data_IF_179662137561
#
_entry.id   IF_179662137561
#
_cell.length_a   1.000
_cell.length_b   1.000
_cell.length_c   1.000
_cell.angle_alpha   90.00
_cell.angle_beta   90.00
_cell.angle_gamma   90.00
#
_symmetry.space_group_name_H-M   'P 1'
#
loop_
_entity.id
_entity.type
_entity.pdbx_description
1 polymer ?
#
# COMPACT_ATOMS: atom_id res chain seq x y z
N UNK A 1 26.69 -19.10 -10.70
CA UNK A 1 26.18 -17.82 -9.90
C UNK A 1 24.63 -17.92 -10.15
N UNK A 2 23.88 -17.85 -8.73
CA UNK A 2 23.07 -17.42 -8.63
C UNK A 2 22.62 -16.18 -8.90
N UNK A 3 21.83 -16.29 -9.97
CA UNK A 3 20.77 -14.97 -10.60
C UNK A 3 20.18 -14.58 -9.38
N UNK A 4 20.13 -13.14 -9.22
CA UNK A 4 19.74 -12.82 -7.99
C UNK A 4 18.67 -11.54 -8.78
N UNK A 5 17.47 -11.52 -8.52
CA UNK A 5 16.52 -10.15 -8.83
C UNK A 5 16.99 -9.08 -7.87
N UNK A 6 17.33 -7.98 -8.53
CA UNK A 6 17.03 -6.90 -8.10
C UNK A 6 15.65 -6.69 -7.40
N UNK A 7 15.20 -6.08 -5.74
CA UNK A 7 14.59 -5.49 -5.35
C UNK A 7 13.34 -5.09 -6.31
N UNK A 8 12.00 -5.49 -5.77
CA UNK A 8 10.64 -4.26 -5.94
C UNK A 8 11.06 -2.94 -5.23
N UNK A 9 11.13 -2.00 -5.55
CA UNK A 9 11.04 -0.05 -4.85
C UNK A 9 10.05 0.66 -5.25
N UNK A 10 9.06 0.77 -4.55
CA UNK A 10 8.03 1.05 -4.20
C UNK A 10 8.27 2.54 -3.46
N UNK A 11 8.11 3.51 -3.87
CA UNK A 11 8.05 4.81 -3.40
C UNK A 11 6.56 5.83 -3.78
N UNK A 12 6.26 6.81 -2.54
CA UNK A 12 4.84 7.43 -2.38
C UNK A 12 4.94 8.46 -1.65
N UNK A 13 4.35 9.67 -1.97
CA UNK A 13 4.25 10.62 -1.09
C UNK A 13 4.18 10.07 0.17
N UNK A 14 4.60 11.30 0.74
CA UNK A 14 3.93 11.12 2.55
C UNK A 14 3.20 11.90 2.96
N UNK A 15 2.70 12.79 1.92
CA UNK A 15 1.43 12.95 1.92
C UNK A 15 0.51 12.41 0.42
N UNK A 16 -0.29 11.93 1.00
CA UNK A 16 -1.41 11.10 -0.13
C UNK A 16 -1.88 12.12 -0.99
N UNK A 17 -2.69 13.47 -0.78
CA UNK A 17 -3.13 13.99 -1.51
C UNK A 17 -2.46 15.49 -2.12
N UNK A 18 -3.19 15.65 -2.98
CA UNK A 18 -2.52 16.78 -3.98
C UNK A 18 -3.95 18.18 -3.08
N UNK A 19 -3.42 19.41 -3.01
CA UNK A 19 -4.47 20.34 -2.28
C UNK A 19 -5.49 20.79 -3.39
N UNK A 20 -4.48 21.42 -4.49
CA UNK A 20 -5.60 21.88 -5.74
C UNK A 20 -6.87 20.77 -5.85
N UNK A 21 -6.59 19.31 -6.37
CA UNK A 21 -7.68 18.28 -6.79
C UNK A 21 -8.31 18.29 -5.76
N UNK A 22 -7.84 18.25 -4.16
CA UNK A 22 -9.03 17.96 -3.37
C UNK A 22 -9.84 19.09 -3.29
N UNK A 23 -9.54 20.47 -2.91
CA UNK A 23 -10.13 21.54 -2.93
C UNK A 23 -11.15 21.80 -4.17
N UNK A 24 -10.71 20.78 -5.72
CA UNK A 24 -12.02 21.08 -6.06
C UNK A 24 -12.79 19.88 -6.59
N UNK A 25 -12.63 18.35 -5.69
CA UNK A 25 -13.17 17.59 -5.89
C UNK A 25 -14.21 17.83 -4.10
N UNK A 26 -13.41 18.50 -3.42
CA UNK A 26 -15.03 18.81 -2.30
C UNK A 26 -15.87 19.80 -3.10
N UNK A 27 -15.63 21.14 -3.86
CA UNK A 27 -16.45 22.10 -4.23
C UNK A 27 -17.16 21.23 -4.99
N UNK A 28 -17.32 20.49 -6.13
CA UNK A 28 -18.15 19.54 -6.72
C UNK A 28 -19.04 18.62 -6.01
N UNK A 29 -18.26 17.90 -5.06
CA UNK A 29 -19.40 17.11 -3.74
C UNK A 29 -20.25 17.67 -3.02
N UNK A 30 -19.53 19.13 -2.15
CA UNK A 30 -20.55 20.19 -1.62
C UNK A 30 -21.57 20.85 -2.74
N UNK A 31 -21.88 21.09 -4.37
CA UNK A 31 -22.97 21.41 -4.62
C UNK A 31 -23.74 20.17 -5.02
N UNK A 32 -23.56 19.01 -5.52
CA UNK A 32 -24.11 17.64 -5.09
C UNK A 32 -24.88 17.22 -4.33
N UNK A 33 -24.42 17.34 -2.71
CA UNK A 33 -25.24 16.89 -1.74
C UNK A 33 -25.59 18.08 -1.32
N UNK A 34 -26.23 19.56 -1.82
CA UNK A 34 -27.12 20.62 -1.03
C UNK A 34 -26.97 20.52 0.53
N UNK A 35 -26.17 20.83 1.06
CA UNK A 35 -26.20 21.10 2.51
C UNK A 35 -26.46 22.82 2.56
N UNK A 36 -26.81 22.72 3.42
CA UNK A 36 -27.00 24.15 4.04
C UNK A 36 -25.28 24.44 4.43
N UNK A 37 -24.64 25.15 3.64
CA UNK A 37 -23.38 25.28 3.53
C UNK A 37 -22.95 26.32 4.17
N UNK A 38 -23.70 26.63 5.19
CA UNK A 38 -23.18 27.76 6.04
C UNK A 38 -22.66 27.70 7.45
N UNK A 39 -21.92 26.05 7.67
CA UNK A 39 -21.11 25.99 8.60
C UNK A 39 -20.91 24.16 8.79
N UNK A 40 -21.05 23.67 7.55
CA UNK A 40 -20.00 22.75 7.31
C UNK A 40 -18.66 22.39 6.87
N UNK A 41 -17.87 22.40 7.96
CA UNK A 41 -15.91 21.97 8.58
C UNK A 41 -15.92 21.29 7.25
N UNK A 42 -14.76 21.90 6.15
CA UNK A 42 -14.43 21.79 5.21
C UNK A 42 -13.61 20.15 5.25
N UNK A 43 -12.82 19.90 6.35
CA UNK A 43 -12.55 18.89 6.53
C UNK A 43 -13.74 17.52 7.10
N UNK A 44 -15.30 17.81 7.11
CA UNK A 44 -15.88 17.04 7.54
C UNK A 44 -16.02 16.46 6.05
N UNK A 45 -16.52 17.89 4.99
CA UNK A 45 -16.86 17.47 3.90
C UNK A 45 -16.09 16.37 2.57
N UNK A 46 -14.53 16.61 3.64
CA UNK A 46 -13.33 15.93 2.58
C UNK A 46 -13.83 14.63 3.39
N UNK A 47 -14.17 14.11 4.24
CA UNK A 47 -14.23 12.96 4.94
C UNK A 47 -15.63 12.29 3.77
N UNK A 48 -16.83 13.33 4.56
CA UNK A 48 -17.63 12.33 4.00
C UNK A 48 -17.28 11.93 2.08
N UNK A 49 -16.86 12.95 1.52
CA UNK A 49 -16.20 12.80 0.11
C UNK A 49 -15.72 11.63 0.02
N UNK A 50 -14.35 11.25 0.54
CA UNK A 50 -14.07 10.11 0.36
C UNK A 50 -14.60 9.06 0.81
N UNK A 51 -15.46 8.77 1.92
CA UNK A 51 -16.25 7.78 1.99
C UNK A 51 -17.35 7.58 0.86
N UNK A 52 -17.93 8.31 0.03
CA UNK A 52 -18.37 8.18 -0.87
C UNK A 52 -17.97 7.68 -2.05
N UNK A 53 -16.60 7.88 -1.72
CA UNK A 53 -15.47 7.46 -3.18
C UNK A 53 -15.43 6.06 -3.01
N UNK A 54 -15.12 5.23 -1.65
CA UNK A 54 -14.56 4.33 -1.35
C UNK A 54 -15.98 3.29 -1.51
N UNK A 55 -17.17 4.19 -0.97
CA UNK A 55 -18.72 3.08 -1.13
C UNK A 55 -19.00 2.39 -2.42
N UNK A 56 -18.71 3.49 -3.46
CA UNK A 56 -18.90 3.72 -5.04
C UNK A 56 -17.89 2.75 -5.63
N UNK A 57 -16.69 2.29 -5.01
CA UNK A 57 -15.38 1.84 -6.00
C UNK A 57 -14.82 2.49 -6.61
N UNK A 58 -14.67 3.90 -6.78
CA UNK A 58 -14.13 4.72 -7.78
C UNK A 58 -12.67 5.14 -7.42
N UNK A 59 -12.13 3.99 -7.69
CA UNK A 59 -10.33 4.06 -7.94
C UNK A 59 -9.82 5.12 -8.26
N UNK A 60 -10.09 5.18 -9.74
CA UNK A 60 -9.87 6.64 -10.41
C UNK A 60 -10.19 7.66 -9.88
N UNK A 61 -11.48 7.90 -9.21
CA UNK A 61 -11.26 9.62 -8.38
C UNK A 61 -10.10 9.52 -7.34
N UNK A 62 -9.93 8.51 -6.62
CA UNK A 62 -9.05 8.53 -5.68
C UNK A 62 -7.38 8.74 -5.98
N UNK A 63 -7.63 8.11 -7.23
CA UNK A 63 -6.31 8.13 -7.65
C UNK A 63 -5.99 9.23 -8.11
N UNK A 64 -6.91 10.05 -8.59
CA UNK A 64 -6.88 11.97 -8.97
C UNK A 64 -6.31 12.50 -8.50
N UNK A 65 -7.10 12.31 -6.61
CA UNK A 65 -6.99 13.35 -5.79
C UNK A 65 -5.03 13.44 -5.49
N UNK A 66 -4.87 12.37 -5.37
CA UNK A 66 -3.43 12.00 -5.41
C UNK A 66 -2.14 12.40 -6.14
N UNK A 67 -0.60 12.34 -5.71
CA UNK A 67 0.43 12.90 -6.89
C UNK A 67 0.31 12.11 -8.06
N UNK A 68 0.63 12.42 -8.90
CA UNK A 68 0.66 11.32 -10.19
C UNK A 68 2.79 11.08 -10.85
N UNK A 69 3.31 9.87 -11.14
CA UNK A 69 4.12 9.83 -11.37
C UNK A 69 5.48 10.62 -12.11
N UNK A 70 4.18 11.14 -13.45
CA UNK A 70 4.61 12.72 -13.81
C UNK A 70 4.71 13.88 -12.71
N UNK A 71 4.29 13.93 -11.84
CA UNK A 71 4.54 15.17 -10.85
C UNK A 71 5.35 15.11 -10.12
N UNK A 72 5.95 13.41 -9.87
CA UNK A 72 7.08 13.57 -8.70
C UNK A 72 8.63 13.35 -9.54
N UNK A 73 8.72 12.06 -10.59
CA UNK A 73 9.54 11.20 -10.84
C UNK A 73 10.15 11.95 -11.90
N UNK A 74 11.50 12.91 -12.14
CA UNK A 74 12.24 13.45 -12.62
C UNK A 74 12.58 12.84 -13.58
N UNK A 75 13.92 11.73 -12.71
CA UNK A 75 14.73 11.09 -13.58
C UNK A 75 14.86 9.62 -12.76
N UNK A 76 15.30 8.49 -14.19
CA UNK A 76 15.09 7.48 -13.40
C UNK A 76 16.03 6.71 -13.91
N UNK A 77 17.29 5.99 -13.26
CA UNK A 77 18.18 5.06 -14.27
C UNK A 77 18.39 4.02 -13.30
N UNK A 78 18.65 3.09 -14.11
CA UNK A 78 19.57 1.48 -13.31
C UNK A 78 20.19 1.03 -14.22
N UNK A 79 21.63 0.86 -13.18
CA UNK A 79 23.08 1.35 -14.31
C UNK A 79 22.99 1.98 -15.61
N UNK A 80 23.09 2.90 -15.10
CA UNK A 80 23.07 4.26 -16.49
C UNK A 80 22.19 4.29 -17.38
N UNK A 81 20.95 3.39 -17.62
CA UNK A 81 19.70 2.91 -18.67
C UNK A 81 18.60 3.26 -17.60
N UNK A 82 17.99 4.42 -18.81
CA UNK A 82 16.15 5.27 -18.35
C UNK A 82 15.65 3.96 -18.10
N UNK A 83 14.77 4.13 -16.93
CA UNK A 83 13.83 3.49 -15.93
C UNK A 83 12.60 4.01 -15.62
N UNK A 84 12.41 5.37 -16.47
CA UNK A 84 10.79 5.96 -16.12
C UNK A 84 9.53 5.28 -16.83
N UNK A 85 10.14 4.51 -17.66
CA UNK A 85 9.00 3.56 -17.67
C UNK A 85 8.49 2.37 -16.99
N UNK A 86 8.72 2.21 -16.40
CA UNK A 86 9.60 0.64 -15.81
C UNK A 86 8.91 0.61 -14.46
N UNK A 87 7.54 1.41 -14.50
CA UNK A 87 6.99 1.73 -12.81
C UNK A 87 5.54 0.92 -13.35
N UNK A 88 4.83 0.45 -12.24
CA UNK A 88 3.56 0.49 -11.61
C UNK A 88 3.04 0.96 -10.65
N UNK A 89 1.81 1.28 -11.13
CA UNK A 89 1.31 2.29 -10.18
C UNK A 89 0.41 1.34 -9.10
N UNK A 90 0.49 2.13 -7.87
CA UNK A 90 -0.85 1.41 -7.29
C UNK A 90 -1.11 2.41 -6.17
N UNK A 91 -2.70 1.95 -5.56
CA UNK A 91 -3.13 3.29 -4.70
C UNK A 91 -3.46 2.43 -3.68
N UNK A 92 -1.91 3.34 -2.51
CA UNK A 92 -2.56 2.93 -1.16
C UNK A 92 -3.26 3.82 -0.41
N UNK A 93 -4.07 3.06 0.58
CA UNK A 93 -4.95 4.07 1.44
C UNK A 93 -4.46 4.64 2.30
N UNK A 94 -3.37 4.64 2.13
CA UNK A 94 -2.58 5.91 4.03
C UNK A 94 -1.62 6.56 3.01
N UNK A 95 -0.51 5.89 1.58
CA UNK A 95 0.09 6.83 0.71
C UNK A 95 -0.49 7.50 -0.15
N UNK A 96 -1.34 7.00 -0.48
CA UNK A 96 -1.95 7.73 -1.80
C UNK A 96 -1.90 6.81 -3.22
N UNK A 97 -1.19 7.55 -4.02
CA UNK A 97 -0.64 6.98 -5.49
C UNK A 97 0.87 6.53 -4.97
N UNK A 98 1.40 5.37 -5.35
CA UNK A 98 2.40 4.83 -4.97
C UNK A 98 3.25 4.40 -6.47
N UNK A 99 4.51 4.24 -6.33
CA UNK A 99 4.95 3.54 -8.20
C UNK A 99 6.13 2.40 -7.58
N UNK A 100 6.18 1.71 -8.17
CA UNK A 100 7.02 0.25 -7.68
C UNK A 100 7.85 0.43 -9.08
N UNK A 101 9.26 0.23 -9.04
CA UNK A 101 9.92 -0.56 -9.73
C UNK A 101 10.56 -1.91 -10.02
N UNK A 102 10.14 -2.07 -10.56
CA UNK A 102 10.82 -3.26 -11.30
C UNK A 102 9.77 -4.91 -9.76
N UNK A 103 8.05 -4.11 -10.57
CA UNK A 103 7.61 -5.12 -9.77
C UNK A 103 7.72 -6.75 -10.86
N UNK A 104 7.20 -7.63 -10.90
CA UNK A 104 7.43 -9.18 -11.15
C UNK A 104 5.51 -8.98 -11.22
N UNK A 105 5.40 -8.53 -13.18
CA UNK A 105 4.08 -8.51 -13.98
C UNK A 105 4.74 -9.55 -15.24
N UNK A 106 4.05 -10.05 -15.94
CA UNK A 106 3.88 -10.55 -17.15
C UNK A 106 4.50 -9.84 -18.26
N UNK A 107 4.29 -8.51 -18.41
CA UNK A 107 4.52 -7.69 -19.48
C UNK A 107 6.14 -6.91 -19.00
N UNK A 108 6.53 -6.68 -18.17
CA UNK A 108 8.01 -6.27 -17.74
C UNK A 108 9.34 -7.02 -17.61
N UNK A 109 9.90 -6.95 -17.65
CA UNK A 109 11.90 -7.41 -18.03
C UNK A 109 11.90 -7.00 -16.23
N UNK A 110 12.37 -8.19 -15.90
CA UNK A 110 12.74 -7.88 -14.22
C UNK A 110 14.08 -7.59 -13.93
N UNK A 111 15.00 -6.44 -13.77
CA UNK A 111 16.00 -6.17 -13.21
C UNK A 111 16.73 -7.36 -12.47
N UNK A 112 18.06 -7.37 -12.52
CA UNK A 112 18.70 -8.63 -12.08
C UNK A 112 19.97 -8.03 -11.42
N UNK A 113 20.71 -8.12 -10.10
CA UNK A 113 21.67 -7.90 -9.63
C UNK A 113 23.10 -8.49 -10.45
N UNK A 114 22.54 -9.68 -11.45
CA UNK A 114 24.33 -9.85 -11.90
C UNK A 114 24.52 -9.32 -13.31
N UNK A 115 24.02 -8.28 -13.59
CA UNK A 115 24.91 -7.30 -14.22
C UNK A 115 26.04 -6.65 -13.51
N UNK A 116 26.00 -7.05 -12.27
CA UNK A 116 27.14 -6.31 -11.24
C UNK A 116 28.61 -7.13 -11.93
N UNK A 117 28.95 -7.66 -12.76
CA UNK A 117 30.59 -8.27 -13.06
C UNK A 117 31.06 -7.58 -13.85
N UNK A 118 30.88 -6.42 -14.35
CA UNK A 118 31.52 -5.61 -15.19
C UNK A 118 31.91 -4.23 -14.31
N UNK A 119 33.39 -4.37 -14.37
CA UNK A 119 34.08 -3.53 -13.11
C UNK A 119 34.06 -1.96 -13.64
N UNK A 120 33.32 -2.09 -15.21
CA UNK A 120 33.69 -0.72 -15.74
C UNK A 120 32.28 0.20 -15.79
N UNK A 121 31.32 0.27 -14.65
CA UNK A 121 30.18 1.07 -14.59
C UNK A 121 30.63 1.83 -13.66
N UNK A 122 30.27 3.41 -13.58
CA UNK A 122 30.58 4.19 -12.67
C UNK A 122 29.20 4.32 -11.93
N UNK A 123 27.79 3.89 -12.12
CA UNK A 123 26.87 3.99 -11.69
C UNK A 123 26.19 2.33 -11.45
N UNK A 124 26.44 1.52 -10.49
CA UNK A 124 25.73 0.42 -10.38
C UNK A 124 24.27 0.45 -9.13
N UNK A 125 23.32 -0.49 -9.51
CA UNK A 125 21.71 0.39 -9.00
C UNK A 125 20.77 1.32 -9.20
N UNK A 126 20.18 1.88 -8.53
CA UNK A 126 19.39 2.66 -9.15
C UNK A 126 19.00 4.06 -8.46
N UNK A 127 19.28 4.82 -8.88
CA UNK A 127 19.22 6.40 -9.28
C UNK A 127 17.77 6.85 -9.50
N UNK A 128 17.45 7.66 -8.28
CA UNK A 128 16.10 8.26 -8.85
C UNK A 128 16.23 9.69 -8.28
N UNK A 129 15.48 10.11 -9.22
CA UNK A 129 15.31 11.97 -8.63
C UNK A 129 14.06 12.37 -8.57
N UNK A 130 13.53 13.08 -7.88
CA UNK A 130 11.75 13.31 -7.42
C UNK A 130 11.71 14.53 -6.81
N UNK A 131 10.95 15.39 -7.57
CA UNK A 131 10.36 16.48 -7.36
C UNK A 131 9.47 16.18 -6.20
N UNK A 132 9.57 16.69 -5.02
CA UNK A 132 8.66 16.97 -3.99
C UNK A 132 7.87 18.55 -3.77
N UNK A 133 6.33 18.83 -4.23
CA UNK A 133 5.88 19.93 -4.32
C UNK A 133 5.07 20.02 -3.15
N UNK A 134 5.76 20.05 -2.23
CA UNK A 134 5.01 20.27 -0.87
C UNK A 134 4.08 21.41 -0.39
N UNK A 135 4.34 22.63 -1.35
CA UNK A 135 3.19 23.53 -1.01
C UNK A 135 2.20 23.31 -1.84
N UNK A 136 1.70 22.24 -2.69
CA UNK A 136 0.77 21.37 -3.03
C UNK A 136 0.14 20.41 -2.68
N UNK A 137 0.44 20.14 -0.71
CA UNK A 137 0.52 19.32 -0.02
C UNK A 137 -1.15 19.56 0.65
N UNK A 138 -2.14 18.64 0.67
CA UNK A 138 -3.14 18.45 1.82
C UNK A 138 -2.85 19.42 2.83
N UNK A 139 -3.71 19.91 3.28
CA UNK A 139 -2.72 20.42 4.93
C UNK A 139 -3.26 20.00 6.38
N UNK A 140 -3.72 18.18 6.58
CA UNK A 140 -4.17 17.87 7.27
C UNK A 140 -2.87 17.36 8.50
N UNK A 141 -3.31 17.25 9.82
CA UNK A 141 -2.27 17.36 10.82
C UNK A 141 -1.05 15.95 10.75
N UNK A 142 -1.72 14.93 10.22
CA UNK A 142 -0.79 13.80 10.17
C UNK A 142 0.05 13.70 8.86
N UNK A 143 0.00 14.53 7.72
CA UNK A 143 0.60 13.95 6.87
C UNK A 143 2.14 15.46 6.89
N UNK A 144 3.21 14.16 6.08
CA UNK A 144 4.61 14.67 6.31
C UNK A 144 4.78 15.15 5.26
N UNK A 145 5.74 15.76 4.95
CA UNK A 145 6.76 16.02 3.71
C UNK A 145 7.88 15.21 3.27
N UNK A 146 7.38 15.14 1.96
CA UNK A 146 8.70 13.83 1.99
C UNK A 146 8.16 12.67 0.71
N UNK A 147 9.13 11.78 0.84
CA UNK A 147 8.75 10.30 0.34
C UNK A 147 8.71 8.92 1.51
N UNK A 148 7.89 8.07 1.18
CA UNK A 148 8.01 6.92 1.61
C UNK A 148 8.60 5.85 1.32
N UNK A 149 9.45 5.07 1.13
CA UNK A 149 10.71 4.37 0.56
C UNK A 149 9.62 2.75 1.06
N UNK A 150 9.76 1.79 0.17
CA UNK A 150 9.44 0.21 0.26
C UNK A 150 10.54 -0.67 -0.65
N UNK A 151 11.28 -1.32 0.59
CA UNK A 151 11.72 -2.29 -0.02
C UNK A 151 11.14 -3.87 0.11
N UNK A 152 11.18 -4.77 -1.33
CA UNK A 152 10.19 -5.65 -0.48
C UNK A 152 10.31 -7.11 -2.32
N UNK A 153 10.25 -8.21 -1.99
CA UNK A 153 10.10 -8.82 -3.25
C UNK A 153 9.56 -8.67 -4.37
N UNK A 154 9.66 -8.80 -5.53
CA UNK A 154 9.56 -8.56 -6.94
C UNK A 154 7.74 -8.65 -6.59
N UNK A 155 6.96 -9.69 -5.96
CA UNK A 155 5.88 -9.94 -5.81
C UNK A 155 4.96 -9.52 -4.89
N UNK A 156 5.33 -9.31 -3.77
CA UNK A 156 5.07 -8.79 -2.61
C UNK A 156 4.58 -7.16 -2.17
N UNK A 157 3.31 -7.36 -1.67
CA UNK A 157 2.56 -5.81 -1.45
C UNK A 157 3.64 -5.17 -0.90
N UNK A 158 3.63 -3.84 -0.84
CA UNK A 158 5.02 -3.23 -0.38
C UNK A 158 4.17 -2.48 1.47
N UNK A 159 3.11 -2.59 1.21
CA UNK A 159 2.52 -1.81 1.98
C UNK A 159 2.14 -2.74 3.28
N UNK A 160 1.94 -3.47 3.28
CA UNK A 160 1.76 -4.64 3.81
C UNK A 160 3.10 -4.79 5.09
N UNK A 161 4.62 -4.82 4.05
CA UNK A 161 5.67 -5.58 4.71
C UNK A 161 6.06 -4.32 4.91
N UNK A 162 6.09 -4.04 6.25
CA UNK A 162 6.25 -3.05 7.82
C UNK A 162 7.91 -2.23 7.24
N UNK A 163 8.40 -2.85 6.21
CA UNK A 163 9.77 -2.04 6.19
C UNK A 163 9.73 -1.10 5.14
N UNK A 164 9.71 0.17 5.89
CA UNK A 164 9.62 1.61 5.37
C UNK A 164 10.43 2.68 5.46
N UNK A 165 11.18 3.32 4.55
CA UNK A 165 12.17 4.37 4.71
C UNK A 165 11.81 5.99 4.57
N UNK A 166 11.90 6.56 5.31
CA UNK A 166 11.07 8.19 5.30
C UNK A 166 12.06 9.21 4.66
N UNK A 167 12.20 9.37 3.45
CA UNK A 167 12.79 10.53 2.54
C UNK A 167 12.48 11.62 2.78
N UNK A 168 13.90 13.01 3.51
CA UNK A 168 13.29 14.13 3.33
C UNK A 168 13.54 14.19 1.92
N UNK A 169 12.82 15.45 1.14
CA UNK A 169 13.58 16.47 0.48
C UNK A 169 14.77 17.52 0.37
N UNK A 170 15.47 17.59 -0.84
CA UNK A 170 16.39 18.96 -0.54
C UNK A 170 18.04 18.06 -0.26
N UNK A 171 17.87 16.67 -0.30
CA UNK A 171 19.07 15.68 -0.04
C UNK A 171 19.24 14.93 -0.64
N UNK A 172 20.14 14.21 -0.78
CA UNK A 172 20.72 13.21 -1.23
C UNK A 172 20.56 12.24 -0.58
N UNK A 173 19.81 11.26 -1.27
CA UNK A 173 19.93 9.71 0.01
C UNK A 173 20.48 8.54 -0.87
N UNK A 174 21.25 7.80 0.25
CA UNK A 174 22.03 6.63 -0.59
C UNK A 174 21.36 5.36 0.63
N UNK A 175 20.81 4.40 0.06
CA UNK A 175 19.91 2.98 0.19
C UNK A 175 21.10 1.84 0.19
N UNK A 176 21.78 1.08 1.15
CA UNK A 176 22.43 0.39 0.86
C UNK A 176 21.17 -0.88 1.33
N UNK A 177 21.13 -1.97 1.05
CA UNK A 177 20.40 -3.08 1.66
C UNK A 177 21.22 -4.28 1.09
N UNK A 178 21.13 -5.43 2.05
CA UNK A 178 21.53 -6.32 2.02
C UNK A 178 20.06 -7.52 2.28
N UNK A 179 20.05 -8.50 0.70
CA UNK A 179 18.87 -9.77 0.80
C UNK A 179 19.24 -10.88 1.15
N UNK A 180 18.36 -11.44 2.50
CA UNK A 180 18.63 -12.81 3.02
C UNK A 180 17.53 -13.65 1.91
N UNK A 181 17.65 -14.96 2.21
CA UNK A 181 16.48 -15.50 1.99
C UNK A 181 16.66 -17.01 2.50
N UNK A 182 15.32 -16.79 3.26
CA UNK A 182 15.07 -18.63 4.15
C UNK A 182 14.16 -19.44 3.17
N UNK A 183 14.32 -20.41 3.08
CA UNK A 183 13.42 -21.32 2.51
C UNK A 183 13.38 -22.75 3.13
N UNK A 184 11.87 -22.70 3.73
CA UNK A 184 11.39 -23.87 4.62
C UNK A 184 11.10 -24.94 3.29
N UNK A 185 11.47 -26.10 4.06
CA UNK A 185 10.44 -27.33 2.49
C UNK A 185 8.85 -27.26 3.08
N UNK A 186 7.91 -27.44 2.20
CA UNK A 186 6.68 -28.07 2.30
C UNK A 186 6.71 -29.70 3.48
N UNK A 187 5.36 -29.81 3.17
CA UNK A 187 4.72 -30.97 3.74
C UNK A 187 5.17 -32.35 3.30
N UNK A 188 6.71 -32.79 4.11
CA UNK A 188 6.43 -33.18 5.73
C UNK A 188 7.20 -32.70 6.89
N UNK A 189 8.14 -32.02 6.04
CA UNK A 189 9.06 -31.01 6.76
C UNK A 189 8.55 -29.92 7.76
N UNK A 190 7.52 -29.32 7.15
CA UNK A 190 7.38 -27.97 7.60
C UNK A 190 5.55 -27.43 6.79
N UNK A 191 4.73 -26.62 7.60
CA UNK A 191 3.25 -26.50 7.66
C UNK A 191 3.58 -25.58 6.40
N UNK A 192 4.66 -25.01 5.86
CA UNK A 192 4.64 -23.88 4.81
C UNK A 192 3.70 -24.15 3.35
N UNK A 193 3.42 -22.59 3.65
CA UNK A 193 2.50 -22.62 2.07
C UNK A 193 2.87 -21.49 1.22
N UNK A 194 2.76 -21.56 -0.02
CA UNK A 194 2.78 -20.47 -1.47
C UNK A 194 1.56 -20.11 -1.55
N UNK A 195 0.37 -20.56 -1.21
CA UNK A 195 -1.16 -20.48 -1.77
C UNK A 195 -1.78 -19.80 -0.76
N UNK A 196 -2.34 -18.31 -1.54
CA UNK A 196 -3.11 -17.87 -0.91
C UNK A 196 -4.30 -18.71 -1.15
N UNK A 197 -5.17 -19.04 -0.18
CA UNK A 197 -6.16 -19.61 -0.41
C UNK A 197 -7.21 -18.84 -1.04
N UNK A 198 -8.87 -19.75 -1.54
CA UNK A 198 -9.73 -18.64 -2.66
C UNK A 198 -10.29 -17.61 -1.76
N UNK A 199 -10.62 -18.17 -0.69
CA UNK A 199 -11.84 -17.25 0.15
C UNK A 199 -10.73 -15.93 0.25
N UNK A 200 -9.35 -16.51 0.99
CA UNK A 200 -8.38 -14.67 1.26
C UNK A 200 -8.17 -13.76 -0.23
N UNK A 201 -8.21 -14.65 -1.17
CA UNK A 201 -7.97 -13.70 -2.57
C UNK A 201 -9.23 -13.04 -2.62
N UNK A 202 -10.49 -13.84 -2.80
CA UNK A 202 -11.51 -12.95 -3.16
C UNK A 202 -11.69 -11.60 -1.74
N UNK A 203 -11.65 -11.77 -1.07
CA UNK A 203 -11.56 -10.57 0.06
C UNK A 203 -10.33 -9.80 -0.24
N UNK A 204 -9.11 -10.10 -0.87
CA UNK A 204 -8.33 -8.88 -1.93
C UNK A 204 -8.62 -8.22 -2.55
N UNK A 205 -9.17 -8.91 -3.64
CA UNK A 205 -9.65 -8.65 -5.07
C UNK A 205 -10.90 -7.46 -4.79
N UNK A 206 -11.22 -7.68 -3.90
CA UNK A 206 -12.68 -6.64 -3.05
C UNK A 206 -12.09 -5.55 -2.46
N UNK A 207 -10.98 -5.80 -1.60
CA UNK A 207 -10.70 -4.63 -0.88
C UNK A 207 -9.26 -3.80 -1.83
N UNK A 208 -9.00 -4.22 -2.51
CA UNK A 208 -7.54 -3.76 -2.98
C UNK A 208 -7.56 -3.42 -4.59
N UNK A 209 -9.08 -3.82 -5.20
CA UNK A 209 -9.59 -2.88 -6.57
C UNK A 209 -8.33 -3.04 -7.43
N UNK A 210 -7.45 -4.22 -7.31
CA UNK A 210 -6.05 -3.88 -8.03
C UNK A 210 -6.08 -4.70 -9.34
N UNK A 211 -5.32 -4.44 -10.17
CA UNK A 211 -4.92 -5.18 -11.73
C UNK A 211 -3.94 -6.14 -10.98
N UNK A 212 -3.46 -6.18 -10.65
CA UNK A 212 -2.40 -7.11 -8.95
C UNK A 212 -3.05 -8.36 -8.51
N UNK A 213 -4.25 -8.34 -8.50
CA UNK A 213 -4.75 -9.58 -7.53
C UNK A 213 -4.61 -10.96 -8.07
N UNK A 214 -4.40 -11.28 -9.23
CA UNK A 214 -4.27 -12.13 -10.02
C UNK A 214 -2.88 -12.73 -10.09
N UNK A 215 -1.92 -12.00 -9.33
CA UNK A 215 -0.45 -11.78 -9.24
C UNK A 215 -0.09 -11.69 -7.72
N UNK A 216 -0.80 -11.57 -7.06
CA UNK A 216 0.03 -11.58 -5.52
C UNK A 216 0.37 -12.51 -4.92
N UNK A 217 1.78 -12.78 -4.24
CA UNK A 217 2.31 -13.82 -3.76
C UNK A 217 1.57 -13.81 -2.38
N UNK A 218 1.81 -14.79 -1.94
CA UNK A 218 1.29 -15.53 -0.53
C UNK A 218 2.71 -14.83 0.40
N UNK A 219 2.18 -13.76 1.33
CA UNK A 219 3.05 -13.92 2.69
C UNK A 219 2.21 -13.91 4.00
N UNK A 220 2.78 -13.96 4.90
CA UNK A 220 2.06 -14.02 6.30
C UNK A 220 1.28 -13.17 6.77
N UNK A 221 2.14 -11.65 6.44
CA UNK A 221 1.49 -10.41 7.07
C UNK A 221 0.13 -10.22 5.74
N UNK A 222 -0.24 -10.33 4.84
CA UNK A 222 -1.04 -10.49 3.85
C UNK A 222 -2.50 -11.46 4.54
N UNK A 223 -1.48 -12.32 4.92
CA UNK A 223 -2.85 -13.25 5.63
C UNK A 223 -3.44 -13.17 6.76
N UNK A 224 -3.13 -12.20 7.85
CA UNK A 224 -3.26 -11.93 8.91
C UNK A 224 -4.01 -10.52 9.14
N UNK A 225 -3.65 -10.21 7.71
CA UNK A 225 -4.37 -8.52 7.61
C UNK A 225 -5.44 -8.84 6.80
N UNK A 226 -5.74 -9.75 6.12
CA UNK A 226 -7.14 -10.81 5.96
C UNK A 226 -7.84 -11.21 6.37
N UNK A 227 -6.98 -11.74 7.32
CA UNK A 227 -8.22 -12.49 8.78
C UNK A 227 -8.18 -11.26 9.52
N UNK A 228 -8.17 -10.20 10.06
CA UNK A 228 -8.35 -9.23 10.80
C UNK A 228 -9.92 -8.94 10.14
N UNK A 229 -9.43 -8.63 8.50
CA UNK A 229 -10.40 -8.15 7.79
C UNK A 229 -12.09 -8.82 7.82
N UNK A 230 -11.89 -10.44 7.66
CA UNK A 230 -12.80 -11.11 7.47
C UNK A 230 -13.51 -11.27 9.08
N UNK A 231 -12.78 -11.58 9.86
CA UNK A 231 -13.19 -11.28 11.86
C UNK A 231 -14.05 -10.07 11.87
N UNK A 232 -13.43 -8.84 11.15
CA UNK A 232 -14.68 -7.86 11.63
C UNK A 232 -15.40 -7.88 10.61
N UNK A 233 -15.47 -8.31 9.48
CA UNK A 233 -16.88 -8.39 8.50
C UNK A 233 -17.44 -9.58 9.09
N UNK A 234 -17.72 -10.08 9.83
CA UNK A 234 -18.17 -10.97 10.60
C UNK A 234 -18.84 -10.63 11.57
N UNK A 235 -18.63 -9.73 12.24
CA UNK A 235 -19.17 -9.03 13.88
C UNK A 235 -19.99 -7.61 13.73
N UNK A 236 -19.18 -7.26 12.47
CA UNK A 236 -19.18 -5.64 12.35
C UNK A 236 -20.38 -5.42 11.21
N UNK A 237 -19.94 -6.46 10.07
CA UNK A 237 -21.31 -6.48 8.80
C UNK A 237 -20.18 -5.57 7.63
N UNK A 238 -19.43 -5.36 8.09
CA UNK A 238 -18.17 -4.05 7.70
C UNK A 238 -16.37 -4.42 7.37
N UNK A 239 -15.94 -3.39 5.86
CA UNK A 239 -15.02 -3.81 5.94
C UNK A 239 -13.23 -3.16 5.91
N UNK A 240 -13.02 -2.98 7.08
CA UNK A 240 -11.61 -1.33 7.06
C UNK A 240 -10.61 -1.40 5.92
N UNK A 241 -11.13 -0.22 5.50
CA UNK A 241 -9.71 0.40 4.20
C UNK A 241 -8.57 1.00 5.32
N UNK A 242 -7.52 -0.38 5.57
CA UNK A 242 -6.20 -0.09 6.25
C UNK A 242 -5.57 0.69 5.38
N UNK A 243 -4.62 1.48 6.45
CA UNK A 243 -4.11 1.37 7.96
C UNK A 243 -4.04 2.68 8.36
N UNK A 244 -4.43 2.26 9.72
CA UNK A 244 -4.23 2.99 11.07
C UNK A 244 -4.92 4.34 10.86
N UNK A 245 -4.33 5.55 10.54
CA UNK A 245 -4.77 6.56 10.62
C UNK A 245 -6.20 6.95 10.08
N UNK A 246 -6.71 5.73 9.71
CA UNK A 246 -8.14 5.96 9.22
C UNK A 246 -8.80 5.03 10.43
N UNK A 247 -8.66 4.43 11.97
CA UNK A 247 -9.25 3.64 12.61
C UNK A 247 -10.35 4.65 13.26
N UNK A 248 -9.58 6.01 13.30
CA UNK A 248 -10.62 7.12 13.77
C UNK A 248 -12.07 7.85 13.43
N UNK A 249 -12.27 7.64 12.09
CA UNK A 249 -13.16 8.02 11.18
C UNK A 249 -13.61 7.49 10.26
N UNK A 250 -13.52 5.83 9.97
CA UNK A 250 -14.64 5.66 8.60
C UNK A 250 -14.67 3.81 9.11
N UNK A 251 -16.10 3.64 9.73
CA UNK A 251 -16.19 2.56 9.68
C UNK A 251 -17.72 2.81 9.36
N UNK A 252 -18.02 2.00 8.62
CA UNK A 252 -19.48 2.27 7.93
C UNK A 252 -20.32 1.25 7.86
N UNK A 253 -22.01 0.63 8.52
CA UNK A 253 -22.25 -0.43 8.43
C UNK A 253 -23.19 -0.68 6.85
N UNK A 254 -23.78 -1.67 6.31
CA UNK A 254 -24.39 -2.52 5.52
C UNK A 254 -25.08 -1.15 4.48
N UNK A 255 -25.75 -0.23 5.28
CA UNK A 255 -26.49 0.69 5.16
C UNK A 255 -25.56 2.33 4.96
N UNK A 256 -24.37 2.36 4.82
CA UNK A 256 -23.31 3.13 4.37
C UNK A 256 -23.41 4.28 5.71
N UNK A 257 -24.45 3.71 6.71
CA UNK A 257 -24.58 4.55 8.15
C UNK A 257 -22.60 4.51 8.83
N UNK A 258 -22.75 5.60 9.48
CA UNK A 258 -21.49 6.09 10.58
C UNK A 258 -21.65 5.56 11.66
N UNK A 259 -21.85 3.98 11.34
CA UNK A 259 -22.03 3.24 12.88
C UNK A 259 -21.21 2.28 13.42
N UNK A 260 -19.85 1.89 13.34
CA UNK A 260 -19.26 0.63 13.55
C UNK A 260 -17.95 1.40 14.45
N UNK A 261 -17.82 2.09 14.66
CA UNK A 261 -16.41 2.91 15.48
C UNK A 261 -16.65 2.07 16.69
N UNK A 262 -17.94 1.97 17.58
CA UNK A 262 -18.39 1.06 19.15
C UNK A 262 -17.88 -0.59 18.22
N UNK A 263 -18.50 -0.94 17.59
CA UNK A 263 -18.37 -2.36 17.20
C UNK A 263 -16.84 -2.66 16.90
N UNK A 264 -15.98 -1.96 16.10
CA UNK A 264 -14.82 -2.10 15.82
C UNK A 264 -13.79 -1.95 17.11
N UNK A 265 -13.94 -0.46 17.60
CA UNK A 265 -13.34 -0.58 19.17
C UNK A 265 -13.28 -1.47 19.93
N UNK A 266 -14.78 -2.18 20.35
CA UNK A 266 -14.82 -3.43 21.06
C UNK A 266 -14.14 -4.37 20.51
N UNK A 267 -13.89 -5.22 18.72
CA UNK A 267 -14.05 -5.69 18.64
C UNK A 267 -11.85 -6.28 18.27
N UNK A 268 -11.40 -4.95 18.15
CA UNK A 268 -10.22 -5.07 17.85
C UNK A 268 -9.43 -4.82 19.24
N UNK A 269 -10.23 -4.20 20.59
CA UNK A 269 -9.79 -4.25 21.58
C UNK A 269 -10.34 -5.53 22.44
N UNK A 270 -11.62 -6.65 21.77
CA UNK A 270 -11.40 -8.08 22.52
C UNK A 270 -10.67 -9.07 21.78
N UNK A 271 -9.85 -8.66 20.66
CA UNK A 271 -8.90 -9.81 19.95
C UNK A 271 -7.47 -9.42 20.34
N UNK A 272 -7.19 -8.08 20.87
CA UNK A 272 -6.16 -7.73 21.96
C UNK A 272 -6.35 -8.79 23.14
N UNK A 273 -7.77 -8.91 24.04
CA UNK A 273 -7.97 -9.76 25.01
C UNK A 273 -8.24 -11.09 25.22
N UNK A 274 -8.45 -11.61 23.91
CA UNK A 274 -9.19 -12.69 24.37
C UNK A 274 -9.24 -13.78 23.35
N UNK A 275 -8.19 -14.26 22.78
CA UNK A 275 -8.03 -15.87 22.19
C UNK A 275 -8.67 -17.17 22.85
N UNK A 276 -9.71 -17.34 21.85
CA UNK A 276 -10.34 -18.30 21.94
C UNK A 276 -11.04 -18.65 20.83
N UNK A 277 -11.92 -17.96 20.02
CA UNK A 277 -12.84 -18.72 18.92
C UNK A 277 -12.97 -17.63 18.17
N UNK A 278 -12.17 -16.70 17.45
CA UNK A 278 -12.99 -15.37 16.44
C UNK A 278 -11.94 -15.61 15.06
N UNK A 279 -10.57 -16.00 15.54
CA UNK A 279 -9.81 -15.97 14.10
C UNK A 279 -8.50 -16.81 14.90
N UNK A 280 -8.34 -18.00 14.92
CA UNK A 280 -6.90 -18.73 14.97
C UNK A 280 -5.65 -18.07 13.80
N UNK A 281 -5.34 -16.86 14.15
CA UNK A 281 -4.46 -16.28 13.54
C UNK A 281 -3.23 -17.23 12.99
N UNK A 282 -3.10 -18.24 13.98
CA UNK A 282 -2.04 -19.39 14.03
C UNK A 282 -2.60 -20.64 13.20
N UNK A 283 -3.83 -20.98 13.43
CA UNK A 283 -4.67 -22.37 12.84
C UNK A 283 -4.93 -21.67 10.91
N UNK A 284 -5.60 -20.79 10.87
CA UNK A 284 -5.65 -20.33 9.29
C UNK A 284 -4.27 -19.67 8.43
N UNK A 285 -3.25 -19.12 9.30
CA UNK A 285 -2.21 -18.52 8.32
C UNK A 285 -1.12 -19.57 8.80
N UNK A 286 -0.27 -19.91 7.47
CA UNK A 286 0.55 -20.88 7.34
C UNK A 286 2.01 -20.40 7.10
N UNK A 287 2.95 -20.39 7.56
CA UNK A 287 4.24 -19.90 7.43
C UNK A 287 4.28 -19.89 5.84
N UNK A 288 4.76 -18.42 5.29
CA UNK A 288 5.12 -18.71 3.91
C UNK A 288 6.44 -19.51 3.29
N UNK A 289 6.49 -20.61 2.77
CA UNK A 289 8.06 -21.35 1.84
C UNK A 289 9.09 -20.65 2.01
N UNK A 290 8.84 -19.53 1.42
CA UNK A 290 10.73 -18.92 0.99
C UNK A 290 10.49 -17.18 1.23
N UNK A 291 10.96 -17.00 2.32
CA UNK A 291 11.07 -15.63 3.13
C UNK A 291 12.42 -14.92 2.72
N UNK A 292 11.90 -13.52 1.73
CA UNK A 292 12.91 -12.86 1.76
C UNK A 292 13.36 -11.61 2.92
N UNK A 293 14.54 -11.44 3.19
CA UNK A 293 14.28 -10.35 4.11
C UNK A 293 15.52 -9.01 3.55
N UNK A 294 14.79 -7.99 3.57
CA UNK A 294 15.72 -6.53 3.30
C UNK A 294 16.37 -6.09 4.53
N UNK A 295 17.55 -6.20 4.63
CA UNK A 295 18.23 -5.14 5.55
C UNK A 295 18.99 -4.06 5.41
#
# INVERSE_FOLDING_TARGET
>A
MRHMLFPGVTVCSANPYREDRVKEAIDVYARSHSSDANETDRETLFVSMLIDLFNRNESDELVHLGFQKSDMLLECSYNGISCSSNFIHSLSLVFGNCFTFNWKDSSHKLYSLTELGSTLMPYKGLSMTFYVPSHLNYPLNDFEDGLILFLHDNNEIPFIAKNTVRLRPGLAHTIAYRKSQAIFLPKPYTNCTTVVEKSLRHIYEVIYDSHYAHQVAYFEALCYELCEQAYIFSKCLCILPIPVIMRYAFSLDRDGRLLANTCIESTTRSSCKRNPHGCLVFSMCSTMCTHAFFY
#
